data_IF_734633414342
#
_entry.id   IF_734633414342
#
_cell.length_a   1.000
_cell.length_b   1.000
_cell.length_c   1.000
_cell.angle_alpha   90.00
_cell.angle_beta   90.00
_cell.angle_gamma   90.00
#
_symmetry.space_group_name_H-M   'P 1'
#
loop_
_entity.id
_entity.type
_entity.pdbx_description
1 polymer ?
#
# COMPACT_ATOMS: atom_id res chain seq x y z
N UNK A 1 45.38 -0.37 -11.53
CA UNK A 1 43.94 -0.80 -10.45
C UNK A 1 44.90 0.22 -9.24
N UNK A 2 43.94 1.34 -9.15
CA UNK A 2 44.40 1.95 -8.05
C UNK A 2 43.10 2.33 -7.29
N UNK A 3 42.93 1.72 -5.98
CA UNK A 3 41.54 2.39 -4.97
C UNK A 3 42.25 3.00 -4.31
N UNK A 4 41.43 4.39 -4.56
CA UNK A 4 40.95 5.52 -3.46
C UNK A 4 40.94 5.01 -2.77
N UNK A 5 41.46 4.35 -1.15
CA UNK A 5 40.74 4.50 0.09
C UNK A 5 40.07 6.12 0.46
N UNK A 6 38.84 6.16 0.07
CA UNK A 6 37.88 7.14 0.49
C UNK A 6 38.26 7.36 2.07
N UNK A 7 39.31 7.82 2.63
CA UNK A 7 39.38 7.96 3.95
C UNK A 7 38.21 9.13 4.89
N UNK A 8 37.33 8.56 5.52
CA UNK A 8 35.85 9.11 5.91
C UNK A 8 36.29 9.15 7.53
N UNK A 9 36.81 10.43 7.61
CA UNK A 9 36.82 11.21 8.90
C UNK A 9 36.19 11.47 10.15
N UNK A 10 34.74 10.76 10.10
CA UNK A 10 33.73 11.15 11.05
C UNK A 10 32.98 10.04 11.27
N UNK A 11 33.13 9.06 12.26
CA UNK A 11 32.77 8.07 12.78
C UNK A 11 31.07 8.18 13.11
N UNK A 12 30.26 9.36 12.78
CA UNK A 12 28.99 9.29 12.95
C UNK A 12 28.34 9.46 11.73
N UNK A 13 28.46 9.28 10.80
CA UNK A 13 27.92 9.25 8.93
C UNK A 13 27.81 7.69 8.84
N UNK A 14 28.08 6.76 9.87
CA UNK A 14 28.04 5.33 9.83
C UNK A 14 26.46 4.62 10.24
N UNK A 15 25.41 5.56 10.60
CA UNK A 15 24.42 5.55 11.13
C UNK A 15 23.33 5.68 9.99
N UNK A 16 23.67 6.66 9.00
CA UNK A 16 22.36 6.63 8.05
C UNK A 16 22.23 6.32 6.82
N UNK A 17 22.92 5.15 6.55
CA UNK A 17 22.87 4.31 5.86
C UNK A 17 22.21 3.13 5.94
N UNK A 18 22.53 2.53 7.20
CA UNK A 18 21.70 1.28 7.44
C UNK A 18 20.12 1.89 7.86
N UNK A 19 20.10 2.95 8.51
CA UNK A 19 18.71 3.80 8.97
C UNK A 19 17.54 3.78 7.39
N UNK A 20 18.40 4.37 6.70
CA UNK A 20 17.51 4.49 5.12
C UNK A 20 17.33 3.30 4.24
N UNK A 21 18.56 1.89 4.32
CA UNK A 21 17.81 0.53 4.16
C UNK A 21 16.96 -0.13 4.46
N UNK A 22 16.79 0.11 6.01
CA UNK A 22 15.57 -0.43 6.88
C UNK A 22 14.26 0.56 7.03
N UNK A 23 14.07 1.62 6.44
CA UNK A 23 12.50 2.41 6.95
C UNK A 23 12.10 2.50 5.54
N UNK A 24 11.70 1.62 4.70
CA UNK A 24 10.48 1.62 3.71
C UNK A 24 9.03 0.95 4.46
N UNK A 25 8.45 1.75 5.91
CA UNK A 25 7.67 0.63 6.10
C UNK A 25 6.28 0.99 5.59
N UNK A 26 5.18 0.35 5.00
CA UNK A 26 4.01 0.88 4.97
C UNK A 26 3.17 0.80 5.19
N UNK A 27 2.08 1.77 5.47
CA UNK A 27 1.18 2.43 5.95
C UNK A 27 0.15 1.34 5.17
N UNK A 28 -0.57 0.79 6.75
CA UNK A 28 -1.85 -0.01 6.01
C UNK A 28 -3.10 -0.13 7.28
N UNK A 29 -4.36 0.69 5.96
CA UNK A 29 -5.60 0.57 6.34
C UNK A 29 -6.42 -0.37 6.99
N UNK A 30 -6.62 -1.08 7.79
CA UNK A 30 -7.19 -2.34 8.02
C UNK A 30 -8.94 -2.16 8.15
N UNK A 31 -9.42 -3.17 7.38
CA UNK A 31 -11.02 -3.03 7.79
C UNK A 31 -11.52 -4.45 7.10
N UNK A 32 -12.75 -4.94 7.85
CA UNK A 32 -13.76 -5.97 7.79
C UNK A 32 -15.08 -5.50 7.42
N UNK A 33 -15.39 -6.64 6.75
CA UNK A 33 -17.19 -6.79 6.29
C UNK A 33 -17.38 -8.22 6.90
N UNK A 34 -18.84 -8.10 7.06
CA UNK A 34 -19.36 -9.57 6.64
C UNK A 34 -21.29 -8.82 6.48
N UNK A 35 -21.28 -8.11 6.25
CA UNK A 35 -22.61 -7.32 4.99
C UNK A 35 -22.18 -7.33 3.57
N UNK A 36 -23.58 -8.02 3.28
CA UNK A 36 -23.53 -8.62 1.75
C UNK A 36 -24.74 -7.79 1.44
N UNK A 37 -24.64 -6.99 0.24
CA UNK A 37 -25.90 -6.41 -0.33
C UNK A 37 -25.47 -5.99 -1.54
N UNK A 38 -26.86 -6.52 -2.49
CA UNK A 38 -26.69 -6.42 -4.33
C UNK A 38 -25.80 -6.66 -4.66
N UNK A 39 -25.41 -8.31 -4.35
CA UNK A 39 -23.99 -9.49 -5.12
C UNK A 39 -22.73 -8.92 -4.18
N UNK A 40 -22.53 -8.18 -3.52
CA UNK A 40 -21.48 -7.30 -3.13
C UNK A 40 -21.00 -7.55 -1.53
N UNK A 41 -20.00 -7.59 -0.94
CA UNK A 41 -19.45 -6.81 0.04
C UNK A 41 -19.14 -5.39 0.24
N UNK A 42 -19.92 -4.36 0.40
CA UNK A 42 -19.59 -3.36 0.75
C UNK A 42 -18.91 -2.67 1.85
N UNK A 43 -18.01 -2.05 1.54
CA UNK A 43 -16.73 -1.34 2.57
C UNK A 43 -16.61 -0.12 2.59
N UNK A 44 -17.08 0.63 3.60
CA UNK A 44 -16.51 2.32 3.84
C UNK A 44 -15.18 2.19 3.97
N UNK A 45 -15.11 3.42 3.02
CA UNK A 45 -13.57 3.87 2.99
C UNK A 45 -13.73 5.56 3.23
N UNK A 46 -13.86 6.06 3.68
CA UNK A 46 -13.92 7.20 4.77
C UNK A 46 -14.42 6.94 5.90
N UNK A 47 -13.94 7.97 7.30
CA UNK A 47 -13.98 8.23 8.50
C UNK A 47 -15.54 8.48 8.44
N UNK A 48 -16.16 8.68 9.66
CA UNK A 48 -17.49 8.86 10.21
C UNK A 48 -17.90 10.30 10.26
N UNK A 49 -16.91 11.27 9.52
CA UNK A 49 -17.11 12.38 9.50
C UNK A 49 -16.94 12.98 8.32
N UNK A 50 -15.29 12.97 8.00
CA UNK A 50 -14.44 13.15 6.78
C UNK A 50 -13.79 11.89 6.20
N UNK A 51 -13.88 11.87 5.08
CA UNK A 51 -12.73 11.45 3.74
C UNK A 51 -11.21 11.26 4.77
N UNK A 52 -10.46 10.07 4.60
CA UNK A 52 -8.74 9.82 5.16
C UNK A 52 -8.39 11.18 4.34
N UNK A 53 -7.13 11.96 5.19
CA UNK A 53 -6.43 12.60 4.04
C UNK A 53 -5.64 12.19 2.82
N UNK A 54 -5.49 12.32 2.45
CA UNK A 54 -4.80 12.29 1.32
C UNK A 54 -3.21 11.89 1.91
N UNK A 55 -2.55 10.99 1.55
CA UNK A 55 -1.31 10.03 1.57
C UNK A 55 -2.00 9.37 3.63
N UNK A 56 -2.65 9.29 4.02
CA UNK A 56 -2.84 8.68 5.67
C UNK A 56 -2.46 7.20 5.07
N UNK A 57 -2.85 6.38 4.17
CA UNK A 57 -1.82 5.49 4.21
C UNK A 57 -1.76 4.72 2.93
N UNK A 58 -0.86 3.67 2.74
CA UNK A 58 -0.68 3.33 1.67
C UNK A 58 -1.31 1.99 0.59
N UNK A 59 -1.76 1.29 1.86
CA UNK A 59 -2.98 0.20 1.25
C UNK A 59 -4.14 0.45 1.97
N UNK A 60 -4.77 0.13 1.35
CA UNK A 60 -6.32 -0.86 2.28
C UNK A 60 -6.49 -2.15 2.20
N UNK A 61 -6.59 -2.56 3.39
CA UNK A 61 -6.96 -4.37 3.36
C UNK A 61 -8.16 -4.22 3.77
N UNK A 62 -8.59 -5.56 3.38
CA UNK A 62 -10.51 -5.70 3.34
C UNK A 62 -10.47 -7.19 3.81
N UNK A 63 -10.97 -7.56 4.85
CA UNK A 63 -11.06 -8.71 5.33
C UNK A 63 -12.75 -9.19 5.11
N UNK A 64 -12.83 -9.84 4.29
CA UNK A 64 -14.42 -10.83 4.35
C UNK A 64 -14.50 -11.35 4.71
N UNK A 65 -15.08 -11.93 5.79
CA UNK A 65 -15.66 -12.57 7.21
C UNK A 65 -16.28 -14.09 6.60
N UNK A 66 -17.00 -13.88 6.17
CA UNK A 66 -18.26 -14.99 5.75
C UNK A 66 -17.52 -16.19 4.53
N UNK A 67 -16.14 -15.17 3.81
CA UNK A 67 -15.65 -16.04 2.58
C UNK A 67 -14.15 -16.18 3.15
N UNK A 68 -13.89 -15.66 4.69
CA UNK A 68 -12.11 -15.62 4.77
C UNK A 68 -11.50 -15.36 3.60
N UNK A 69 -12.10 -13.79 3.01
CA UNK A 69 -10.76 -13.92 1.62
C UNK A 69 -9.99 -12.09 2.44
N UNK A 70 -8.84 -11.93 1.62
CA UNK A 70 -8.50 -10.51 1.65
C UNK A 70 -8.14 -9.91 0.54
N UNK A 71 -8.71 -8.78 0.57
CA UNK A 71 -8.33 -7.84 -0.54
C UNK A 71 -7.31 -7.14 -0.03
N UNK A 72 -6.13 -6.83 -0.76
CA UNK A 72 -4.57 -5.66 -0.67
C UNK A 72 -5.29 -4.76 -1.60
N UNK A 73 -5.93 -2.93 -1.32
CA UNK A 73 -6.06 -2.03 -2.24
C UNK A 73 -4.59 -0.96 -2.24
N UNK A 74 -4.37 -0.91 -3.62
CA UNK A 74 -3.44 0.69 -3.32
C UNK A 74 -4.35 2.15 -2.55
N UNK A 75 -3.92 2.86 -1.90
CA UNK A 75 -4.86 3.99 -1.74
C UNK A 75 -5.15 4.57 -2.81
N UNK A 76 -4.24 4.99 -4.05
CA UNK A 76 -4.70 5.56 -5.25
C UNK A 76 -6.15 5.00 -6.32
N UNK A 77 -6.08 3.65 -6.05
CA UNK A 77 -7.35 3.38 -6.97
C UNK A 77 -8.69 3.54 -6.19
N UNK A 78 -8.90 4.11 -4.94
CA UNK A 78 -10.31 3.88 -4.15
C UNK A 78 -10.47 5.18 -3.71
N UNK A 79 -9.49 6.16 -4.74
CA UNK A 79 -9.58 8.17 -4.23
C UNK A 79 -10.99 8.14 -4.42
N UNK A 80 -11.61 9.26 -4.23
CA UNK A 80 -12.99 10.09 -4.00
C UNK A 80 -14.43 8.73 -4.14
N UNK A 81 -14.20 7.93 -3.44
CA UNK A 81 -15.00 6.52 -3.36
C UNK A 81 -15.64 6.70 -1.68
N UNK A 82 -16.96 6.96 -1.37
CA UNK A 82 -17.14 6.86 -0.10
C UNK A 82 -17.22 5.21 0.47
N UNK A 83 -17.04 4.19 -0.68
CA UNK A 83 -16.92 2.92 -0.07
C UNK A 83 -17.04 1.96 -1.22
N UNK A 84 -15.87 1.02 -1.16
CA UNK A 84 -15.21 -0.08 -1.83
C UNK A 84 -16.34 -1.39 -1.92
N UNK A 85 -16.85 -1.77 -3.16
CA UNK A 85 -17.60 -2.61 -3.34
C UNK A 85 -17.48 -4.18 -3.82
N UNK A 86 -17.14 -4.87 -2.88
CA UNK A 86 -16.27 -6.55 -3.15
C UNK A 86 -17.03 -7.34 -4.23
N UNK A 87 -16.69 -7.80 -4.74
CA UNK A 87 -16.96 -8.90 -5.47
C UNK A 87 -16.39 -10.22 -5.56
N UNK A 88 -15.69 -10.78 -4.84
CA UNK A 88 -15.00 -12.07 -5.32
C UNK A 88 -15.55 -13.26 -5.86
N UNK A 89 -16.69 -13.39 -6.21
CA UNK A 89 -17.70 -14.26 -6.93
C UNK A 89 -17.74 -13.83 -8.49
N UNK A 90 -16.68 -12.70 -8.53
CA UNK A 90 -16.75 -12.51 -10.65
C UNK A 90 -15.68 -11.71 -10.54
N UNK A 91 -15.02 -12.35 -11.53
CA UNK A 91 -13.82 -12.88 -11.82
C UNK A 91 -13.01 -11.15 -12.53
N UNK A 92 -13.96 -10.78 -13.13
CA UNK A 92 -14.00 -9.44 -13.97
C UNK A 92 -14.50 -8.21 -13.15
N UNK A 93 -14.56 -8.52 -11.32
CA UNK A 93 -15.19 -7.37 -10.82
C UNK A 93 -13.58 -5.97 -10.94
N UNK A 94 -14.30 -4.58 -10.30
CA UNK A 94 -13.57 -3.87 -10.60
C UNK A 94 -12.01 -3.91 -9.36
N UNK A 95 -12.09 -4.46 -7.98
CA UNK A 95 -11.31 -5.07 -7.61
C UNK A 95 -10.86 -6.49 -7.31
N UNK A 96 -11.26 -7.20 -8.29
CA UNK A 96 -10.47 -8.63 -8.75
C UNK A 96 -9.39 -8.93 -8.72
N UNK A 97 -8.63 -8.22 -9.29
CA UNK A 97 -6.96 -8.12 -9.60
C UNK A 97 -6.45 -8.00 -8.30
N UNK A 98 -6.71 -7.36 -6.90
CA UNK A 98 -6.09 -7.41 -5.38
C UNK A 98 -7.25 -8.10 -4.60
N UNK A 99 -7.15 -9.21 -5.10
CA UNK A 99 -7.68 -10.16 -4.48
C UNK A 99 -6.85 -11.02 -3.81
N UNK A 100 -6.28 -11.50 -2.80
CA UNK A 100 -5.22 -11.98 -2.31
C UNK A 100 -3.63 -11.24 -2.64
N UNK A 101 -3.90 -9.95 -3.32
CA UNK A 101 -2.75 -9.36 -4.12
C UNK A 101 -1.48 -9.36 -2.63
N UNK A 102 -1.03 -9.92 -2.43
CA UNK A 102 -0.56 -9.81 -0.97
C UNK A 102 0.98 -9.79 -1.30
N UNK A 103 1.49 -9.74 -2.35
CA UNK A 103 2.84 -9.46 -3.32
C UNK A 103 3.00 -7.68 -3.42
N UNK A 104 1.53 -7.06 -3.51
CA UNK A 104 2.08 -5.38 -3.33
C UNK A 104 2.63 -4.88 -2.69
N UNK A 105 1.93 -5.66 -1.21
CA UNK A 105 3.36 -5.31 0.08
C UNK A 105 4.45 -5.71 0.11
N UNK A 106 4.91 -7.07 -0.77
CA UNK A 106 6.41 -6.77 -0.78
C UNK A 106 7.51 -6.37 -1.69
N UNK A 107 6.87 -5.91 -2.70
CA UNK A 107 7.24 -5.31 -3.90
C UNK A 107 7.97 -3.82 -3.19
N UNK A 108 9.10 -3.98 -3.64
CA UNK A 108 9.99 -2.35 -2.91
C UNK A 108 9.53 -1.69 -4.12
N UNK A 109 8.94 -0.57 -3.96
CA UNK A 109 8.90 0.56 -5.13
C UNK A 109 10.14 0.67 -5.36
N UNK A 110 10.25 0.84 -7.18
CA UNK A 110 11.59 1.55 -7.41
C UNK A 110 11.40 2.95 -7.13
N UNK A 111 12.85 3.48 -7.09
CA UNK A 111 13.05 4.40 -6.13
C UNK A 111 12.76 5.18 -7.13
N UNK A 112 12.15 6.04 -7.16
CA UNK A 112 11.58 7.37 -8.27
C UNK A 112 12.64 8.80 -8.59
N UNK A 113 14.36 8.55 -7.58
CA UNK A 113 14.76 9.11 -7.45
C UNK A 113 15.76 9.41 -8.97
N UNK A 114 15.34 8.13 -9.85
CA UNK A 114 16.27 8.41 -11.06
C UNK A 114 15.29 8.99 -12.51
N UNK A 115 14.36 9.95 -12.13
CA UNK A 115 13.34 10.44 -12.67
C UNK A 115 13.80 12.00 -13.23
N UNK A 116 14.55 12.15 -12.17
CA UNK A 116 14.79 14.34 -12.30
C UNK A 116 16.28 14.87 -13.01
N UNK A 117 16.61 13.53 -14.01
CA UNK A 117 18.28 13.69 -13.71
C UNK A 117 18.48 13.64 -15.61
N UNK A 118 16.70 14.02 -16.06
CA UNK A 118 17.13 14.19 -18.06
C UNK A 118 15.90 15.47 -17.63
N UNK A 119 16.40 17.08 -17.64
CA UNK A 119 16.37 18.09 -18.15
C UNK A 119 17.55 18.70 -19.18
#
# INVERSE_FOLDING_TARGET
MNELAMQIKQPKRRGEWVELRFMAVRRIQVKSTQFFDRGCYPCAVKGSHWPYAEDAFDFLVVYILPRDLWYIIPEPVFRGQASVALRPAVEDSKYSQYLGAWHLLKEKQPCNLAAESAL
#
